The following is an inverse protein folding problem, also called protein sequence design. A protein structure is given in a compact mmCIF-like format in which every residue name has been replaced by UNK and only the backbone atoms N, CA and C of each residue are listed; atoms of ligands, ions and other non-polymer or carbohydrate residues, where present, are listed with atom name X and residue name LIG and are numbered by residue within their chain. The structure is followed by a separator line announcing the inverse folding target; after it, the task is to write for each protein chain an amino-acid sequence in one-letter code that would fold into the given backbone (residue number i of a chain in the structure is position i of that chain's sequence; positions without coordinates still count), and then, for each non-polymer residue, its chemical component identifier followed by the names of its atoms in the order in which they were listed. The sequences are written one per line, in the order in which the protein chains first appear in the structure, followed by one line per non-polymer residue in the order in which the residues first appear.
data_IF_914367662358
#
_entry.id   IF_914367662358
#
_cell.length_a   1.000
_cell.length_b   1.000
_cell.length_c   1.000
_cell.angle_alpha   90.00
_cell.angle_beta   90.00
_cell.angle_gamma   90.00
#
_symmetry.space_group_name_H-M   'P 1'
#
loop_
_entity.id
_entity.type
_entity.pdbx_description
1 polymer ?
#
# COMPACT_ATOMS: atom_id res chain seq x y z
N UNK A 1 3.14 6.15 16.23
CA UNK A 1 3.90 5.56 16.02
C UNK A 1 4.74 5.61 14.73
N UNK A 2 5.57 5.66 14.26
CA UNK A 2 6.56 5.69 13.00
C UNK A 2 6.83 4.35 12.92
N UNK A 3 6.62 3.99 11.90
CA UNK A 3 7.55 2.38 11.13
C UNK A 3 8.43 2.84 10.40
N UNK A 4 9.35 2.24 10.57
CA UNK A 4 10.41 1.96 9.54
C UNK A 4 10.36 0.72 8.87
N UNK A 5 9.85 0.61 7.70
CA UNK A 5 10.07 -0.29 6.38
C UNK A 5 10.73 0.11 5.82
N UNK A 6 11.94 -1.33 5.51
CA UNK A 6 13.03 -1.50 4.36
C UNK A 6 12.84 -2.26 3.48
N UNK A 7 12.61 -2.25 2.56
CA UNK A 7 12.57 -3.41 1.37
C UNK A 7 12.97 -2.88 -0.26
N UNK A 8 13.28 -3.28 -0.80
CA UNK A 8 14.26 -3.52 -2.67
C UNK A 8 13.06 -2.91 -3.07
N UNK A 9 13.13 -1.68 -3.64
CA UNK A 9 12.36 -1.22 -5.17
C UNK A 9 13.40 -1.64 -6.23
N UNK A 10 13.16 -2.95 -6.95
CA UNK A 10 13.49 -3.41 -7.92
C UNK A 10 12.76 -3.33 -9.01
N UNK A 11 13.40 -2.16 -9.54
CA UNK A 11 12.89 -2.65 -11.23
C UNK A 11 13.62 -1.12 -12.16
N UNK A 12 13.35 -1.70 -13.64
CA UNK A 12 13.60 -0.97 -14.53
C UNK A 12 13.19 0.45 -15.03
N UNK A 13 12.04 0.53 -14.09
CA UNK A 13 11.03 2.09 -14.62
C UNK A 13 12.15 3.13 -14.25
N UNK A 14 11.70 3.86 -15.07
CA UNK A 14 12.15 5.53 -15.67
C UNK A 14 11.27 6.20 -14.50
N UNK A 15 12.48 7.02 -14.22
CA UNK A 15 11.81 8.21 -13.23
C UNK A 15 10.33 8.70 -13.96
N UNK A 16 10.70 9.23 -15.55
CA UNK A 16 9.02 9.62 -15.69
C UNK A 16 7.97 8.66 -15.67
N UNK A 17 8.11 7.16 -15.88
CA UNK A 17 6.97 6.13 -15.73
C UNK A 17 6.53 6.59 -13.66
N UNK A 18 7.68 6.55 -12.80
CA UNK A 18 6.90 6.85 -11.58
C UNK A 18 6.60 8.27 -10.99
N UNK A 19 7.00 9.23 -11.60
CA UNK A 19 6.04 10.62 -11.57
C UNK A 19 4.97 10.68 -11.26
N UNK A 20 3.90 10.23 -12.47
CA UNK A 20 2.46 10.35 -11.84
C UNK A 20 1.68 10.06 -10.92
N UNK A 21 2.82 8.91 -9.97
CA UNK A 21 2.51 8.43 -8.75
C UNK A 21 2.62 9.03 -7.77
N UNK A 22 3.36 10.32 -7.81
CA UNK A 22 3.58 10.86 -6.99
C UNK A 22 2.70 12.33 -6.41
N UNK A 23 1.84 12.08 -6.29
CA UNK A 23 0.76 13.53 -5.72
C UNK A 23 0.03 12.69 -4.50
N UNK A 24 -0.84 13.65 -4.01
CA UNK A 24 -2.11 13.39 -3.46
C UNK A 24 -3.39 12.67 -4.04
N UNK A 25 -4.20 11.53 -3.89
CA UNK A 25 -5.10 10.64 -3.88
C UNK A 25 -6.41 10.66 -3.42
N UNK A 26 -7.35 10.99 -3.75
CA UNK A 26 -8.52 11.36 -3.36
C UNK A 26 -8.94 10.13 -3.47
N UNK A 27 -10.31 9.29 -2.49
CA UNK A 27 -11.46 8.07 -3.30
C UNK A 27 -11.80 8.91 -4.67
N UNK A 28 -11.81 8.20 -5.63
CA UNK A 28 -12.78 8.49 -6.94
C UNK A 28 -14.42 8.47 -6.33
N UNK A 29 -14.95 9.72 -6.92
CA UNK A 29 -16.46 10.02 -6.69
C UNK A 29 -16.68 9.05 -7.71
N UNK A 30 -16.71 8.21 -8.95
CA UNK A 30 -16.82 7.74 -9.67
C UNK A 30 -17.10 6.30 -9.23
N UNK A 31 -16.07 5.92 -8.17
CA UNK A 31 -16.37 4.38 -7.74
C UNK A 31 -17.03 4.32 -6.31
N UNK A 32 -17.95 3.60 -5.84
CA UNK A 32 -18.49 3.35 -4.78
C UNK A 32 -17.60 2.86 -3.77
N UNK A 33 -17.26 3.39 -2.45
CA UNK A 33 -16.48 2.95 -1.65
C UNK A 33 -16.41 1.59 -0.70
N UNK A 34 -14.94 0.85 -1.29
CA UNK A 34 -15.54 -0.48 -0.54
C UNK A 34 -14.79 -0.70 0.46
N UNK A 35 -15.97 -1.11 1.69
CA UNK A 35 -15.03 -1.75 3.21
C UNK A 35 -13.68 -2.62 2.98
N UNK A 36 -12.59 -2.22 3.70
CA UNK A 36 -11.71 -3.33 3.87
C UNK A 36 -11.71 -3.92 4.97
N UNK A 37 -12.91 -4.34 5.52
CA UNK A 37 -13.26 -4.96 7.15
C UNK A 37 -13.09 -6.67 6.40
N UNK A 38 -13.46 -6.71 5.10
CA UNK A 38 -13.09 -8.00 4.64
C UNK A 38 -11.82 -8.88 4.84
N UNK A 39 -11.03 -7.88 4.12
CA UNK A 39 -9.38 -7.82 4.26
C UNK A 39 -8.43 -8.30 6.00
N UNK A 40 -9.50 -7.36 6.03
CA UNK A 40 -8.86 -7.33 7.87
C UNK A 40 -9.43 -8.31 8.51
N UNK A 41 -10.43 -8.75 8.38
CA UNK A 41 -10.46 -9.86 9.03
C UNK A 41 -9.67 -11.25 8.89
N UNK A 42 -8.80 -11.55 7.34
CA UNK A 42 -8.01 -12.52 6.83
C UNK A 42 -7.03 -12.27 7.79
N UNK A 43 -6.44 -11.37 7.51
CA UNK A 43 -5.19 -10.46 8.39
C UNK A 43 -5.12 -10.41 9.77
N UNK A 44 -6.48 -11.10 10.44
CA UNK A 44 -6.46 -11.05 11.87
C UNK A 44 -6.70 -10.01 12.75
N UNK A 45 -7.18 -9.12 11.67
CA UNK A 45 -7.62 -7.65 12.78
C UNK A 45 -8.83 -7.93 13.28
N UNK A 46 -8.90 -7.52 15.27
CA UNK A 46 -10.29 -7.28 15.76
C UNK A 46 -11.40 -7.19 15.19
N UNK A 47 -12.42 -7.29 15.76
CA UNK A 47 -13.58 -7.15 15.06
C UNK A 47 -14.08 -5.68 15.44
N UNK A 48 -13.57 -5.30 16.60
CA UNK A 48 -14.35 -3.50 16.56
C UNK A 48 -13.31 -2.23 15.81
N UNK A 49 -11.76 -2.99 15.77
CA UNK A 49 -11.05 -2.74 14.69
C UNK A 49 -11.46 -2.45 13.31
N UNK A 50 -12.14 -4.17 12.78
CA UNK A 50 -12.94 -3.50 11.15
C UNK A 50 -13.89 -2.65 11.45
N UNK A 51 -14.97 -2.40 12.47
CA UNK A 51 -16.22 -2.04 12.47
C UNK A 51 -15.81 -0.41 12.35
N UNK A 52 -14.70 0.16 13.39
CA UNK A 52 -14.50 1.69 12.93
C UNK A 52 -13.67 1.99 11.97
N UNK A 53 -12.82 1.05 11.19
CA UNK A 53 -11.43 1.53 10.29
C UNK A 53 -12.17 0.67 9.18
N UNK A 54 -12.93 -0.42 8.75
CA UNK A 54 -12.87 -0.55 7.49
C UNK A 54 -13.90 0.30 6.62
N UNK A 55 -14.53 0.77 6.94
CA UNK A 55 -15.60 1.44 5.75
C UNK A 55 -15.35 3.58 6.05
N UNK A 56 -14.44 3.41 6.68
CA UNK A 56 -13.72 4.68 6.22
C UNK A 56 -12.95 5.04 5.19
N UNK A 57 -13.16 6.04 4.88
CA UNK A 57 -12.64 6.56 3.68
C UNK A 57 -11.44 7.48 3.81
N UNK A 58 -10.23 7.14 2.82
CA UNK A 58 -9.01 8.01 2.80
C UNK A 58 -8.45 8.86 1.87
N UNK A 59 -7.39 9.55 2.05
CA UNK A 59 -6.67 9.79 0.93
C UNK A 59 -5.30 9.76 1.15
N UNK A 60 -4.93 9.22 0.00
CA UNK A 60 -3.05 8.85 -0.37
C UNK A 60 -2.51 9.84 -0.59
N UNK A 61 -1.35 10.21 0.19
CA UNK A 61 -0.37 10.81 -0.38
C UNK A 61 1.26 9.93 -0.32
N UNK A 62 1.46 10.22 -2.00
CA UNK A 62 2.69 9.50 -2.30
C UNK A 62 3.76 10.49 -2.27
N UNK A 63 4.80 10.40 -1.92
CA UNK A 63 5.92 11.04 -1.86
C UNK A 63 7.47 10.27 -2.18
N UNK A 64 8.21 11.45 -2.56
CA UNK A 64 9.36 10.77 -3.09
C UNK A 64 9.86 10.89 -1.26
N UNK A 65 10.88 9.61 -0.93
CA UNK A 65 11.37 9.23 0.28
C UNK A 65 12.75 10.15 0.41
N UNK A 66 12.53 11.40 1.63
CA UNK A 66 13.49 12.71 1.34
C UNK A 66 13.48 13.42 0.51
N UNK A 67 13.41 14.98 1.14
CA UNK A 67 13.78 16.47 0.10
C UNK A 67 15.28 16.02 0.19
N UNK A 68 15.61 16.23 -0.89
CA UNK A 68 17.27 16.30 -1.23
C UNK A 68 18.07 14.80 -2.14
N UNK A 69 16.61 13.90 -2.26
CA UNK A 69 17.03 12.70 -3.20
C UNK A 69 16.51 13.09 -4.37
N UNK A 70 17.76 13.25 -5.47
CA UNK A 70 18.21 13.22 -6.60
C UNK A 70 17.39 12.31 -7.61
N UNK A 71 16.77 11.39 -7.21
CA UNK A 71 16.12 9.82 -8.12
C UNK A 71 14.84 9.74 -7.84
N UNK A 72 13.83 9.46 -8.16
CA UNK A 72 12.56 9.22 -7.53
C UNK A 72 12.56 7.89 -7.60
N UNK A 73 13.91 7.04 -7.74
CA UNK A 73 13.88 5.85 -7.39
C UNK A 73 15.00 5.04 -6.15
N UNK A 74 15.07 6.43 -5.22
CA UNK A 74 15.58 5.67 -3.94
C UNK A 74 14.53 5.63 -3.06
N UNK A 75 13.36 5.86 -3.00
CA UNK A 75 11.88 5.28 -1.99
C UNK A 75 10.86 5.77 -2.16
N UNK A 76 9.68 5.55 -1.68
CA UNK A 76 8.58 6.07 -1.75
C UNK A 76 7.92 5.99 -0.77
N UNK A 77 7.26 7.19 -0.09
CA UNK A 77 6.41 7.40 1.22
C UNK A 77 4.98 7.39 0.49
N UNK A 78 4.14 6.37 1.14
CA UNK A 78 3.20 6.59 1.21
C UNK A 78 1.79 6.68 2.57
N UNK A 79 1.85 8.05 2.68
CA UNK A 79 0.63 8.50 3.67
C UNK A 79 -0.75 8.07 3.32
N UNK A 80 -1.50 7.58 3.86
CA UNK A 80 -2.44 7.20 4.07
C UNK A 80 -3.34 7.93 5.45
N UNK A 81 -4.21 8.89 4.57
CA UNK A 81 -4.51 9.76 5.85
C UNK A 81 -6.16 9.79 5.63
N UNK A 82 -7.05 9.30 7.32
CA UNK A 82 -8.03 9.30 7.26
C UNK A 82 -8.49 10.16 8.38
N UNK A 83 -10.07 10.42 8.37
CA UNK A 83 -10.46 11.63 9.64
C UNK A 83 -9.94 11.57 11.15
N UNK A 84 -9.49 10.05 11.48
CA UNK A 84 -9.01 9.23 12.60
C UNK A 84 -7.64 9.36 12.75
N UNK A 85 -7.06 9.43 11.69
CA UNK A 85 -5.33 9.20 11.71
C UNK A 85 -4.75 8.97 10.35
N UNK A 86 -3.20 9.22 10.80
CA UNK A 86 -2.16 9.05 9.63
C UNK A 86 -1.64 7.77 9.72
N UNK A 87 -1.59 7.64 8.61
CA UNK A 87 -0.55 5.60 8.82
C UNK A 87 0.11 6.38 7.57
N UNK A 88 1.42 6.02 7.92
CA UNK A 88 2.73 6.64 7.31
C UNK A 88 3.34 4.92 6.86
N UNK A 89 3.75 4.66 5.78
CA UNK A 89 4.27 3.67 5.04
C UNK A 89 5.67 3.75 4.37
N UNK A 90 6.73 3.65 4.66
CA UNK A 90 8.15 4.34 4.09
C UNK A 90 8.73 3.72 3.43
N UNK A 91 9.25 3.03 1.49
CA UNK A 91 9.35 2.11 1.19
C UNK A 91 11.11 2.66 0.68
N UNK A 92 12.00 1.91 0.67
CA UNK A 92 13.50 2.66 0.38
C UNK A 92 13.99 1.86 -0.27
N UNK A 93 14.52 2.07 -1.41
CA UNK A 93 15.91 1.39 -1.98
C UNK A 93 16.80 0.58 -1.12
N UNK A 94 16.62 -0.63 -0.79
CA UNK A 94 18.01 -1.28 -0.02
C UNK A 94 18.42 -2.39 -1.13
N UNK A 95 19.76 -2.43 -0.96
CA UNK A 95 20.40 -3.25 -1.74
C UNK A 95 20.49 -4.81 -0.26
N UNK A 96 19.32 -5.41 -0.16
CA UNK A 96 19.52 -6.77 0.13
C UNK A 96 19.46 -6.91 1.10
N UNK A 97 19.09 -6.43 2.48
CA UNK A 97 18.55 -6.03 3.60
C UNK A 97 16.86 -6.19 4.23
N UNK A 98 16.01 -6.86 4.73
CA UNK A 98 14.63 -7.12 5.34
C UNK A 98 14.61 -6.59 6.50
N UNK A 99 13.57 -5.71 7.18
CA UNK A 99 13.24 -5.59 8.06
C UNK A 99 11.85 -5.29 8.21
N UNK A 100 11.00 -5.63 9.33
CA UNK A 100 9.86 -5.85 9.37
C UNK A 100 9.35 -4.26 10.47
N UNK A 101 8.13 -3.81 10.06
CA UNK A 101 7.27 -3.12 11.19
C UNK A 101 7.19 -3.35 12.05
N UNK A 102 6.47 -2.74 12.90
CA UNK A 102 6.28 -3.41 14.80
C UNK A 102 4.94 -2.89 14.80
N UNK A 103 3.95 -3.12 15.68
CA UNK A 103 2.75 -4.15 15.82
C UNK A 103 1.91 -4.77 14.86
N UNK A 104 2.91 -5.93 14.08
CA UNK A 104 1.94 -7.46 13.68
C UNK A 104 2.85 -8.12 14.05
N UNK A 105 3.34 -8.40 15.12
CA UNK A 105 4.04 -9.24 15.21
C UNK A 105 5.80 -8.95 15.06
N UNK A 106 6.95 -9.63 15.98
CA UNK A 106 7.81 -9.51 16.34
C UNK A 106 8.88 -9.95 14.74
N UNK A 107 8.05 -10.94 14.03
CA UNK A 107 8.38 -11.48 12.60
C UNK A 107 7.37 -11.49 11.45
N UNK A 108 6.75 -10.36 11.46
CA UNK A 108 6.16 -9.35 10.13
C UNK A 108 6.93 -9.13 8.93
N UNK A 109 7.32 -9.57 7.95
CA UNK A 109 8.17 -9.06 7.26
C UNK A 109 6.94 -8.19 6.25
N UNK A 110 7.72 -7.59 5.42
CA UNK A 110 7.03 -6.36 4.51
C UNK A 110 7.67 -6.34 3.02
N UNK A 111 7.48 -6.35 1.44
CA UNK A 111 8.37 -6.60 0.71
C UNK A 111 7.78 -5.77 -0.19
N UNK A 112 8.23 -4.71 -1.32
CA UNK A 112 7.53 -3.65 -1.69
C UNK A 112 8.14 -3.71 -3.35
N UNK A 113 7.80 -3.27 -4.59
CA UNK A 113 8.47 -3.49 -5.85
C UNK A 113 7.81 -2.80 -7.10
N UNK A 114 8.41 -1.97 -7.17
CA UNK A 114 7.22 -1.22 -8.39
C UNK A 114 7.61 -2.12 -9.83
N UNK A 115 6.43 -2.12 -10.78
CA UNK A 115 6.33 -2.78 -11.86
C UNK A 115 5.63 -2.86 -12.55
N UNK A 116 6.11 -3.03 -14.30
CA UNK A 116 4.77 -2.39 -14.93
C UNK A 116 3.92 -3.63 -15.02
N UNK A 117 2.83 -3.35 -15.19
CA UNK A 117 1.57 -4.70 -15.79
C UNK A 117 0.86 -3.83 -17.18
N UNK A 118 0.05 -5.03 -17.50
CA UNK A 118 -1.22 -4.69 -18.62
C UNK A 118 -1.63 -3.57 -18.64
N UNK A 119 -1.83 -2.84 -17.44
CA UNK A 119 -2.57 -1.69 -16.95
C UNK A 119 -1.83 -0.69 -16.86
N UNK A 120 -0.78 -1.47 -16.53
CA UNK A 120 0.28 0.67 -16.45
C UNK A 120 0.98 0.05 -15.25
N UNK A 121 1.93 1.39 -14.86
CA UNK A 121 2.72 0.88 -13.17
C UNK A 121 2.20 0.46 -12.07
N UNK A 122 2.51 -0.44 -11.54
CA UNK A 122 2.17 -0.47 -10.21
C UNK A 122 3.19 -0.19 -9.14
N UNK A 123 2.73 -0.36 -8.07
CA UNK A 123 2.85 -0.20 -7.03
C UNK A 123 2.98 -1.38 -5.69
N UNK A 124 3.59 -2.77 -5.85
CA UNK A 124 2.31 -3.69 -4.89
C UNK A 124 3.69 -3.73 -3.48
N UNK A 125 2.62 -3.69 -2.51
CA UNK A 125 3.78 -4.07 -0.71
C UNK A 125 2.51 -5.55 -0.73
N UNK A 126 4.08 -6.27 -0.03
CA UNK A 126 3.31 -7.35 0.38
C UNK A 126 3.86 -7.29 1.74
N UNK A 127 3.25 -7.96 2.55
CA UNK A 127 3.35 -8.24 3.68
C UNK A 127 2.88 -9.83 4.38
N UNK A 128 3.94 -10.36 5.25
CA UNK A 128 3.67 -11.74 5.76
C UNK A 128 3.93 -11.63 7.09
N UNK A 129 2.85 -11.93 7.93
CA UNK A 129 2.79 -12.47 9.16
C UNK A 129 2.27 -13.80 9.64
N UNK A 130 3.43 -14.37 9.79
CA UNK A 130 3.91 -15.64 10.65
C UNK A 130 2.76 -16.08 11.81
N UNK A 131 2.94 -15.00 12.32
CA UNK A 131 2.04 -15.42 13.74
C UNK A 131 0.35 -14.98 13.68
N UNK A 132 0.08 -14.62 12.54
CA UNK A 132 -1.42 -14.37 11.98
C UNK A 132 -1.87 -15.48 10.82
N UNK A 133 -0.32 -16.57 10.54
CA UNK A 133 -0.42 -17.53 9.45
C UNK A 133 -1.16 -16.28 8.38
N UNK A 134 -0.49 -15.22 7.90
CA UNK A 134 -1.45 -14.27 6.55
C UNK A 134 -0.28 -13.88 6.15
N UNK A 135 -0.64 -13.58 4.73
CA UNK A 135 -0.64 -12.65 3.53
C UNK A 135 -1.34 -11.65 3.51
N UNK A 136 -0.94 -10.47 3.37
CA UNK A 136 -1.25 -9.25 2.45
C UNK A 136 -0.56 -8.84 1.28
N UNK A 137 -1.46 -8.41 0.33
CA UNK A 137 -0.88 -7.65 -0.74
C UNK A 137 -1.85 -6.35 -0.98
N UNK A 138 -1.16 -5.38 -1.12
CA UNK A 138 -1.59 -4.59 -1.82
C UNK A 138 -1.32 -3.96 -2.76
N UNK A 139 -1.53 -3.49 -4.09
CA UNK A 139 -1.55 -3.18 -4.93
C UNK A 139 -1.77 -2.05 -5.86
N UNK A 140 -1.03 -0.97 -5.95
CA UNK A 140 -1.44 0.20 -6.50
C UNK A 140 -1.22 0.58 -8.21
N UNK A 141 -2.33 0.32 -8.96
CA UNK A 141 -1.69 0.38 -10.03
C UNK A 141 -2.45 1.92 -10.65
N UNK A 142 -1.60 2.89 -11.02
CA UNK A 142 -1.77 3.83 -12.15
C UNK A 142 -2.20 3.77 -13.61
N UNK A 143 -3.40 3.65 -13.72
CA UNK A 143 -3.88 2.97 -14.94
C UNK A 143 -3.76 4.18 -16.02
N UNK A 144 -3.99 4.07 -17.17
CA UNK A 144 -3.72 4.99 -18.60
C UNK A 144 -4.33 6.19 -18.46
N UNK A 145 -5.54 5.93 -17.63
CA UNK A 145 -6.72 7.23 -17.54
C UNK A 145 -6.16 7.87 -16.64
N UNK A 146 -5.26 7.92 -15.69
CA UNK A 146 -4.66 9.27 -14.31
C UNK A 146 -5.92 8.59 -13.70
N UNK A 147 -5.77 7.37 -13.25
CA UNK A 147 -6.83 6.74 -11.78
C UNK A 147 -5.55 5.82 -11.24
N UNK A 148 -5.98 5.94 -9.97
CA UNK A 148 -4.95 5.01 -8.93
C UNK A 148 -5.89 3.66 -9.00
N UNK A 149 -5.66 2.89 -9.18
CA UNK A 149 -6.37 1.43 -8.44
C UNK A 149 -6.05 0.48 -7.75
N UNK A 150 -6.20 0.66 -6.30
CA UNK A 150 -5.64 -0.28 -5.15
C UNK A 150 -6.85 -1.21 -5.08
N UNK A 151 -6.10 -2.56 -5.17
CA UNK A 151 -6.23 -3.92 -4.84
C UNK A 151 -5.35 -4.40 -3.46
N UNK A 152 -6.55 -4.77 -2.40
CA UNK A 152 -6.20 -5.42 -0.98
C UNK A 152 -6.13 -6.65 -0.85
N UNK A 153 -5.41 -7.58 -0.82
CA UNK A 153 -5.74 -8.91 -0.75
C UNK A 153 -4.80 -9.57 0.27
N UNK A 154 -6.28 -10.47 0.74
CA UNK A 154 -5.62 -11.06 2.23
C UNK A 154 -5.98 -12.56 2.05
N UNK A 155 -5.04 -13.22 2.40
CA UNK A 155 -4.75 -14.82 2.40
C UNK A 155 -4.56 -15.34 4.05
N UNK A 156 -5.23 -16.46 4.50
CA UNK A 156 -4.04 -17.24 4.88
C UNK A 156 -3.71 -18.41 4.51
N UNK A 157 -2.59 -18.15 5.25
CA UNK A 157 -1.02 -19.19 4.60
C UNK A 157 -0.82 -20.56 5.93
N UNK A 158 -1.96 -20.93 6.77
CA UNK A 158 -2.03 -22.01 7.50
C UNK A 158 -2.43 -23.10 6.47
N UNK A 159 -3.25 -22.97 5.36
CA UNK A 159 -3.36 -23.91 4.65
C UNK A 159 -5.19 -23.97 4.67
N UNK A 160 -5.68 -23.01 5.47
CA UNK A 160 -7.21 -22.64 5.21
C UNK A 160 -7.06 -21.80 3.70
N UNK A 161 -8.42 -22.75 2.85
CA UNK A 161 -9.10 -22.10 1.81
C UNK A 161 -9.45 -20.16 1.75
N UNK A 162 -9.14 -19.34 2.67
CA UNK A 162 -9.45 -18.16 3.47
C UNK A 162 -8.74 -17.04 2.59
N UNK A 163 -9.95 -16.46 1.59
CA UNK A 163 -8.66 -14.87 0.97
C UNK A 163 -10.11 -13.73 0.95
N UNK A 164 -9.80 -12.49 1.13
CA UNK A 164 -10.24 -11.82 0.96
C UNK A 164 -9.58 -10.63 -0.18
N UNK A 165 -10.65 -10.36 -1.18
CA UNK A 165 -10.15 -9.03 -2.19
C UNK A 165 -10.75 -7.73 -1.85
N UNK A 166 -10.39 -6.25 -2.02
CA UNK A 166 -10.92 -5.36 -1.95
C UNK A 166 -10.16 -4.64 -2.85
N UNK A 167 -11.10 -4.28 -3.74
CA UNK A 167 -10.45 -3.13 -4.80
C UNK A 167 -11.53 -1.92 -4.55
N UNK A 168 -9.74 -0.80 -4.51
CA UNK A 168 -10.45 0.86 -4.49
C UNK A 168 -9.78 1.74 -5.53
N UNK A 169 -10.69 2.79 -5.81
CA UNK A 169 -10.21 3.63 -6.72
C UNK A 169 -10.03 4.98 -6.31
N UNK A 170 -8.85 5.52 -6.72
CA UNK A 170 -8.80 6.81 -6.43
C UNK A 170 -8.21 7.95 -7.52
N UNK A 171 -8.80 9.23 -7.00
CA UNK A 171 -8.34 10.17 -8.85
C UNK A 171 -7.66 11.15 -7.48
N UNK A 172 -6.18 11.80 -8.48
CA UNK A 172 -5.61 12.52 -8.71
C UNK A 172 -5.60 13.80 -8.30
N UNK A 173 -6.06 14.23 -7.09
CA UNK A 173 -6.53 15.59 -6.04
C UNK A 173 -5.56 16.68 -6.95
N UNK A 174 -6.51 17.62 -7.68
CA UNK A 174 -5.46 18.93 -8.07
C UNK A 174 -4.76 19.40 -6.72
N UNK A 175 -3.56 20.30 -7.32
CA UNK A 175 -2.66 20.86 -6.80
C UNK A 175 -3.26 22.03 -6.35
N UNK A 176 -4.46 23.12 -5.59
CA UNK A 176 -4.52 23.84 -5.54
C UNK A 176 -2.87 25.28 -5.64
#
# INVERSE_FOLDING_TARGET
IFFRSVTNIMSDLTVEELEPFFCTWAPSPDHKWASLAPVMEIAGAPWFVRVMFGGISCTLQILRAAEGSTSATDGVTVQTVTRMKVREERYEKMDGTRYAPSGYGANATQSSIFKRTDEGVALEATMENPDKATRTTTTRTLLAGGLLKEVNFSEKTDGSDRSATVTRHFKKQASS
#
